data_IF_575803514456
#
_entry.id   IF_575803514456
#
_cell.length_a   1.000
_cell.length_b   1.000
_cell.length_c   1.000
_cell.angle_alpha   90.00
_cell.angle_beta   90.00
_cell.angle_gamma   90.00
#
_symmetry.space_group_name_H-M   'P 1'
#
loop_
_entity.id
_entity.type
_entity.pdbx_description
1 polymer ?
#
# COMPACT_ATOMS: atom_id res chain seq x y z
N UNK A 1 -6.25 14.06 -1.36
CA UNK A 1 -7.37 13.22 -0.62
C UNK A 1 -7.79 13.99 -0.03
N UNK A 2 -7.45 14.17 1.64
CA UNK A 2 -8.18 14.62 2.87
C UNK A 2 -8.58 15.80 2.40
N UNK A 3 -8.74 17.07 1.42
CA UNK A 3 -9.18 17.92 0.94
C UNK A 3 -10.32 18.05 0.18
N UNK A 4 -10.61 16.58 -0.31
CA UNK A 4 -11.80 16.51 -1.88
C UNK A 4 -12.94 15.32 -0.60
N UNK A 5 -12.27 14.53 0.45
CA UNK A 5 -12.86 14.03 1.27
C UNK A 5 -13.45 15.52 2.21
N UNK A 6 -13.20 16.46 2.69
CA UNK A 6 -13.95 17.51 3.41
C UNK A 6 -14.85 18.02 2.18
N UNK A 7 -14.53 18.67 0.91
CA UNK A 7 -15.29 19.36 0.19
C UNK A 7 -16.31 18.23 -0.34
N UNK A 8 -16.12 17.16 -0.28
CA UNK A 8 -17.40 15.98 -0.61
C UNK A 8 -17.97 15.67 0.75
N UNK A 9 -18.23 16.56 1.50
CA UNK A 9 -18.37 16.14 2.89
C UNK A 9 -18.92 14.31 3.15
N UNK A 10 -17.65 13.50 2.96
CA UNK A 10 -17.70 12.30 2.72
C UNK A 10 -18.28 12.06 4.09
N UNK A 11 -17.55 12.48 5.53
CA UNK A 11 -17.77 11.72 6.91
C UNK A 11 -19.16 12.21 7.21
N UNK A 12 -19.81 13.24 6.46
CA UNK A 12 -20.73 13.40 7.31
C UNK A 12 -22.07 12.80 6.87
N UNK A 13 -21.65 12.43 4.92
CA UNK A 13 -22.61 11.61 4.62
C UNK A 13 -22.64 10.13 5.15
N UNK A 14 -21.06 9.64 5.60
CA UNK A 14 -21.06 8.22 5.82
C UNK A 14 -22.12 8.23 7.46
N UNK A 15 -22.21 9.48 8.32
CA UNK A 15 -22.65 9.17 9.68
C UNK A 15 -24.07 9.36 9.33
N UNK A 16 -24.33 10.13 8.46
CA UNK A 16 -26.25 10.14 7.76
C UNK A 16 -26.72 8.85 7.80
N UNK A 17 -25.98 8.27 6.69
CA UNK A 17 -26.25 6.71 6.19
C UNK A 17 -26.35 5.48 7.77
N UNK A 18 -25.28 6.00 8.63
CA UNK A 18 -24.75 4.89 9.98
C UNK A 18 -25.71 5.17 10.83
N UNK A 19 -26.70 6.74 10.84
CA UNK A 19 -27.52 7.05 11.83
C UNK A 19 -28.90 6.16 11.46
N UNK A 20 -29.32 6.22 10.24
CA UNK A 20 -30.83 5.97 9.06
C UNK A 20 -30.27 4.18 9.76
N UNK A 21 -29.28 3.76 9.26
CA UNK A 21 -28.97 2.14 9.70
C UNK A 21 -29.85 1.74 11.49
N UNK A 22 -28.62 2.42 11.70
CA UNK A 22 -29.12 2.17 13.07
C UNK A 22 -30.66 2.39 13.35
N UNK A 23 -31.29 3.51 13.39
CA UNK A 23 -32.71 3.62 13.32
C UNK A 23 -33.87 2.42 12.53
N UNK A 24 -33.25 2.36 11.70
CA UNK A 24 -33.81 1.42 10.49
C UNK A 24 -33.42 -0.18 11.30
N UNK A 25 -32.25 -0.45 11.92
CA UNK A 25 -32.39 -2.07 12.88
C UNK A 25 -33.65 -1.91 13.91
N UNK A 26 -33.53 -0.49 14.70
CA UNK A 26 -34.02 -0.78 15.78
C UNK A 26 -35.81 -0.55 15.81
N UNK A 27 -36.22 -0.20 14.51
CA UNK A 27 -37.63 -0.49 14.03
C UNK A 27 -38.05 -1.93 13.58
N UNK A 28 -36.76 -2.47 12.74
CA UNK A 28 -37.47 -3.89 12.75
C UNK A 28 -36.73 -5.15 13.45
N UNK A 29 -37.78 -5.62 14.45
CA UNK A 29 -37.35 -6.80 14.97
C UNK A 29 -36.53 -7.59 14.94
N UNK A 30 -36.84 -8.25 13.71
CA UNK A 30 -35.67 -9.20 13.45
C UNK A 30 -34.48 -8.81 12.88
N UNK A 31 -34.32 -7.67 12.79
CA UNK A 31 -32.73 -7.33 12.51
C UNK A 31 -32.21 -6.96 13.95
N UNK A 32 -33.23 -6.16 14.99
CA UNK A 32 -32.80 -5.58 16.33
C UNK A 32 -31.99 -7.12 17.41
N UNK A 33 -32.35 -8.02 16.67
CA UNK A 33 -31.87 -9.10 18.01
C UNK A 33 -30.36 -9.65 16.83
N UNK A 34 -30.55 -9.19 15.69
CA UNK A 34 -29.19 -9.83 14.96
C UNK A 34 -28.03 -8.83 14.90
N UNK A 35 -28.12 -7.42 14.97
CA UNK A 35 -27.60 -6.72 14.92
C UNK A 35 -27.22 -5.86 15.76
N UNK A 36 -27.68 -6.27 17.55
CA UNK A 36 -27.62 -5.37 18.50
C UNK A 36 -26.56 -4.58 18.33
N UNK A 37 -25.31 -5.54 18.85
CA UNK A 37 -23.85 -5.21 18.91
C UNK A 37 -22.65 -5.01 17.50
N UNK A 38 -23.76 -4.98 16.53
CA UNK A 38 -22.68 -4.85 15.61
C UNK A 38 -22.08 -3.19 15.01
N UNK A 39 -22.61 -2.09 15.87
CA UNK A 39 -21.46 -1.33 15.94
C UNK A 39 -20.71 -0.86 17.10
N UNK A 40 -21.13 -1.72 18.11
CA UNK A 40 -20.12 -1.94 19.28
C UNK A 40 -18.96 -2.65 19.54
N UNK A 41 -19.06 -3.81 18.41
CA UNK A 41 -17.93 -4.09 17.94
C UNK A 41 -17.30 -3.89 16.51
N UNK A 42 -17.40 -3.68 15.82
CA UNK A 42 -16.98 -2.98 14.60
C UNK A 42 -15.78 -1.97 15.32
N UNK A 43 -16.64 -0.89 16.43
CA UNK A 43 -15.94 0.26 17.63
C UNK A 43 -14.66 -0.56 17.81
N UNK A 44 -15.08 -1.16 18.43
CA UNK A 44 -13.82 -1.86 19.27
C UNK A 44 -12.64 -2.74 18.53
N UNK A 45 -13.21 -3.63 17.70
CA UNK A 45 -12.23 -4.63 17.03
C UNK A 45 -11.25 -3.42 15.98
N UNK A 46 -11.95 -2.21 15.36
CA UNK A 46 -11.35 -1.20 14.61
C UNK A 46 -10.64 -0.80 15.39
N UNK A 47 -10.86 0.14 16.66
CA UNK A 47 -9.78 -0.01 17.86
C UNK A 47 -8.59 -0.60 18.68
N UNK A 48 -9.08 -1.80 18.59
CA UNK A 48 -7.98 -2.51 18.53
C UNK A 48 -7.33 -3.07 17.72
N UNK A 49 -7.50 -2.72 16.83
CA UNK A 49 -6.86 -3.22 15.98
C UNK A 49 -5.92 -2.10 15.29
N UNK A 50 -6.25 -0.75 15.31
CA UNK A 50 -5.74 0.36 15.46
C UNK A 50 -4.00 0.41 16.10
N UNK A 51 -5.06 -0.18 17.36
CA UNK A 51 -3.77 0.21 18.48
C UNK A 51 -2.56 -1.05 18.20
N UNK A 52 -2.96 -1.81 17.78
CA UNK A 52 -1.82 -3.27 17.66
C UNK A 52 -1.18 -2.49 16.42
N UNK A 53 -1.96 -2.10 15.27
CA UNK A 53 -0.84 -2.05 14.19
C UNK A 53 0.19 -0.67 14.12
N UNK A 54 -0.50 0.69 15.60
CA UNK A 54 0.61 1.67 15.75
C UNK A 54 1.56 0.60 16.77
N UNK A 55 0.88 0.31 17.29
CA UNK A 55 2.48 -0.68 18.54
C UNK A 55 3.18 -1.61 17.25
N UNK A 56 3.08 -2.50 16.45
CA UNK A 56 3.69 -2.65 15.52
C UNK A 56 4.63 -1.67 14.48
N UNK A 57 4.00 -0.46 14.45
CA UNK A 57 4.82 -0.03 13.42
C UNK A 57 5.91 0.68 14.48
N UNK A 58 5.98 0.97 15.57
CA UNK A 58 6.83 1.57 16.49
C UNK A 58 7.75 0.42 16.93
N UNK A 59 7.26 -1.00 16.95
CA UNK A 59 8.13 -2.18 17.38
C UNK A 59 9.26 -2.34 16.70
N UNK A 60 8.31 -2.33 14.85
CA UNK A 60 9.58 -2.22 13.79
C UNK A 60 10.26 -1.12 13.60
N UNK A 61 10.29 0.13 13.61
CA UNK A 61 11.67 0.77 13.45
C UNK A 61 12.26 0.88 15.42
N UNK A 62 11.83 0.81 16.29
CA UNK A 62 12.56 0.29 17.55
C UNK A 62 13.79 -0.64 17.16
N UNK A 63 12.85 -2.13 16.88
CA UNK A 63 14.04 -3.50 17.32
C UNK A 63 13.92 -3.79 15.93
N UNK A 64 13.27 -3.66 14.51
CA UNK A 64 13.33 -4.67 13.64
C UNK A 64 14.65 -3.91 12.82
N UNK A 65 14.48 -2.79 12.69
CA UNK A 65 15.37 -1.84 11.79
C UNK A 65 16.54 -1.09 12.34
N UNK A 66 16.54 -0.45 13.94
CA UNK A 66 16.83 0.07 14.77
C UNK A 66 18.04 -0.62 14.68
N UNK A 67 18.53 -1.56 16.18
CA UNK A 67 19.93 -1.51 16.65
C UNK A 67 20.41 -2.77 15.89
N UNK A 68 21.65 -2.50 15.34
CA UNK A 68 22.01 -3.80 14.44
C UNK A 68 22.74 -5.05 15.29
N UNK A 69 22.72 -4.56 16.47
CA UNK A 69 23.20 -5.86 17.33
C UNK A 69 21.77 -6.77 17.45
N UNK A 70 20.71 -6.54 17.62
CA UNK A 70 18.98 -6.44 17.33
C UNK A 70 19.13 -7.17 16.14
N UNK A 71 19.42 -6.60 14.86
CA UNK A 71 19.13 -7.29 13.83
C UNK A 71 20.00 -8.06 13.72
N UNK A 72 20.97 -8.29 14.07
CA UNK A 72 22.13 -9.63 13.91
C UNK A 72 21.58 -11.14 14.51
N UNK A 73 21.02 -10.84 16.14
CA UNK A 73 20.17 -11.76 16.72
C UNK A 73 19.51 -11.82 16.18
N UNK A 74 18.30 -11.28 15.71
CA UNK A 74 17.33 -11.61 15.20
C UNK A 74 17.20 -12.61 13.34
N UNK A 75 18.67 -12.10 13.03
CA UNK A 75 18.71 -12.71 11.95
C UNK A 75 19.50 -14.30 11.95
N UNK A 76 20.01 -14.36 13.24
CA UNK A 76 20.84 -15.37 13.68
C UNK A 76 19.32 -16.38 14.08
N UNK A 77 18.70 -16.00 14.85
CA UNK A 77 17.05 -16.74 15.58
C UNK A 77 16.30 -17.13 14.08
N UNK A 78 16.30 -16.58 12.86
CA UNK A 78 15.54 -16.80 11.61
C UNK A 78 16.29 -17.62 10.27
N UNK A 79 17.34 -18.32 11.18
CA UNK A 79 18.58 -18.74 10.25
C UNK A 79 18.00 -20.31 10.25
N UNK A 80 18.17 -20.92 8.77
CA UNK A 80 17.84 -22.08 8.58
C UNK A 80 18.96 -23.31 8.89
N UNK A 81 19.14 -23.75 10.22
CA UNK A 81 20.13 -24.78 10.62
C UNK A 81 19.95 -26.11 9.92
N UNK A 82 18.95 -26.26 9.05
CA UNK A 82 18.88 -27.46 7.86
C UNK A 82 19.71 -27.59 7.01
N UNK A 83 20.31 -28.92 6.95
CA UNK A 83 21.37 -28.72 5.30
C UNK A 83 22.72 -29.67 5.49
N UNK A 84 23.54 -29.25 4.33
CA UNK A 84 24.79 -29.62 4.69
C UNK A 84 25.68 -28.46 5.71
N UNK A 85 25.92 -29.11 6.35
CA UNK A 85 27.31 -28.32 7.42
C UNK A 85 27.79 -27.56 7.08
N UNK A 86 28.80 -27.33 6.10
CA UNK A 86 29.28 -26.53 4.97
C UNK A 86 28.66 -25.50 5.02
N UNK A 87 27.23 -25.57 4.14
CA UNK A 87 26.09 -24.60 3.95
C UNK A 87 25.94 -24.13 4.90
N UNK A 88 25.59 -24.51 5.77
CA UNK A 88 24.51 -23.94 6.76
C UNK A 88 25.92 -22.96 7.62
N UNK A 89 27.29 -23.02 7.68
CA UNK A 89 28.50 -22.35 8.31
C UNK A 89 28.95 -21.19 7.26
N UNK A 90 28.87 -21.42 5.61
CA UNK A 90 29.26 -20.51 5.29
C UNK A 90 28.16 -19.67 5.20
N UNK A 91 26.56 -19.67 5.02
CA UNK A 91 25.36 -18.77 5.03
C UNK A 91 25.54 -18.09 6.31
N UNK A 92 25.47 -18.78 7.58
CA UNK A 92 26.20 -17.96 8.84
C UNK A 92 27.15 -17.12 8.83
N UNK A 93 28.35 -17.29 8.98
CA UNK A 93 29.25 -16.47 8.35
C UNK A 93 29.01 -15.39 7.34
N UNK A 94 28.44 -15.44 6.39
CA UNK A 94 27.61 -14.28 5.53
C UNK A 94 26.97 -13.72 6.38
N UNK A 95 26.14 -13.75 7.22
CA UNK A 95 24.97 -13.14 8.32
C UNK A 95 26.10 -12.34 9.02
N UNK A 96 27.11 -12.56 9.54
CA UNK A 96 27.84 -12.40 10.77
C UNK A 96 28.96 -11.47 10.03
N UNK A 97 29.41 -11.49 8.82
CA UNK A 97 30.36 -10.42 8.03
C UNK A 97 29.54 -9.28 7.67
N UNK A 98 28.38 -9.42 7.43
CA UNK A 98 27.08 -8.25 7.00
C UNK A 98 27.58 -7.17 8.78
N UNK A 99 27.56 -7.89 9.91
CA UNK A 99 27.74 -6.97 10.78
C UNK A 99 29.50 -6.86 11.66
N UNK A 100 30.40 -7.11 11.02
CA UNK A 100 31.14 -7.09 11.36
C UNK A 100 31.88 -5.46 11.74
N UNK A 101 31.52 -4.77 11.09
CA UNK A 101 31.70 -3.33 11.12
C UNK A 101 30.83 -2.74 12.34
N UNK A 102 30.21 -3.20 13.23
CA UNK A 102 29.25 -2.46 14.32
C UNK A 102 29.88 -1.21 14.99
N UNK A 103 29.64 -0.23 14.68
CA UNK A 103 29.91 0.94 15.87
C UNK A 103 29.04 0.49 17.20
N UNK A 104 29.29 -0.21 17.84
CA UNK A 104 29.15 -0.39 19.32
C UNK A 104 28.60 0.72 19.58
N UNK A 105 29.54 2.06 20.25
CA UNK A 105 29.07 2.66 20.40
C UNK A 105 27.90 3.65 20.21
N UNK A 106 27.61 3.77 18.70
CA UNK A 106 26.61 4.70 17.88
C UNK A 106 25.00 4.09 18.69
N UNK A 107 25.87 2.32 18.17
CA UNK A 107 24.37 1.34 18.37
C UNK A 107 23.99 1.95 19.22
N UNK A 108 24.57 1.36 20.31
CA UNK A 108 24.24 1.58 22.22
C UNK A 108 23.02 2.91 22.63
N UNK A 109 23.73 4.10 21.53
CA UNK A 109 22.81 5.51 21.95
C UNK A 109 21.76 5.12 21.13
N UNK A 110 22.23 4.48 20.09
CA UNK A 110 20.72 4.43 19.17
C UNK A 110 19.34 3.30 19.63
N UNK A 111 20.02 2.51 20.16
CA UNK A 111 19.38 1.61 20.79
C UNK A 111 18.28 1.92 22.12
N UNK A 112 19.09 2.67 23.19
CA UNK A 112 18.90 3.26 24.52
C UNK A 112 18.06 4.71 24.11
N UNK A 113 17.95 5.44 22.73
CA UNK A 113 16.78 6.58 22.36
C UNK A 113 15.71 5.47 21.76
N UNK A 114 15.68 4.65 21.32
CA UNK A 114 14.32 3.87 20.70
C UNK A 114 13.92 2.95 21.18
N UNK A 115 14.48 2.09 23.12
CA UNK A 115 13.90 1.82 24.06
C UNK A 115 12.68 2.88 25.02
N UNK A 116 13.50 4.20 25.21
CA UNK A 116 12.43 5.20 25.77
C UNK A 116 11.33 5.35 24.94
N UNK A 117 11.72 5.57 23.15
CA UNK A 117 10.67 5.94 22.48
C UNK A 117 9.34 5.25 22.34
N UNK A 118 9.93 4.13 22.68
CA UNK A 118 8.81 2.99 22.50
C UNK A 118 8.03 2.45 23.84
N UNK A 119 8.47 2.65 24.17
CA UNK A 119 7.70 2.91 26.09
C UNK A 119 6.80 4.03 26.04
N UNK A 120 7.36 5.45 25.27
CA UNK A 120 6.53 6.61 25.49
C UNK A 120 5.33 6.61 24.53
N UNK A 121 5.70 5.36 23.75
CA UNK A 121 4.41 5.67 22.44
C UNK A 121 3.56 4.70 22.62
N UNK A 122 3.72 3.52 23.20
CA UNK A 122 2.56 2.54 23.20
C UNK A 122 1.93 2.05 24.47
N UNK A 123 0.94 1.20 24.44
CA UNK A 123 0.23 1.31 25.69
C UNK A 123 1.59 0.25 26.43
N UNK A 124 1.04 -0.17 27.69
CA UNK A 124 1.87 -1.57 28.31
C UNK A 124 1.67 -3.01 28.00
N UNK A 125 0.59 -3.02 27.49
CA UNK A 125 0.27 -4.54 26.83
C UNK A 125 1.28 -4.82 25.94
N UNK A 126 1.67 -3.42 25.04
CA UNK A 126 2.48 -4.12 23.71
C UNK A 126 3.85 -4.43 24.12
N UNK A 127 4.37 -3.92 25.36
CA UNK A 127 5.75 -3.45 26.04
C UNK A 127 6.54 -5.26 25.97
N UNK A 128 7.36 -5.44 25.26
CA UNK A 128 7.96 -6.88 25.57
C UNK A 128 8.76 -6.99 26.91
N UNK A 129 9.07 -8.56 27.36
CA UNK A 129 9.69 -8.80 29.12
C UNK A 129 10.74 -7.99 29.14
N UNK A 130 11.90 -7.19 28.26
CA UNK A 130 12.67 -6.59 28.43
C UNK A 130 12.37 -5.60 29.42
N UNK A 131 11.31 -4.96 29.22
CA UNK A 131 10.89 -3.66 29.82
C UNK A 131 10.88 -4.00 31.30
N UNK A 132 10.42 -5.08 31.63
CA UNK A 132 9.99 -6.08 32.88
C UNK A 132 11.25 -6.04 33.41
N UNK A 133 12.18 -6.58 32.98
CA UNK A 133 13.73 -6.54 33.06
C UNK A 133 14.67 -5.20 33.83
N UNK A 134 14.39 -4.38 32.59
CA UNK A 134 14.87 -2.62 32.73
C UNK A 134 14.35 -2.27 34.38
N UNK A 135 12.80 -2.97 34.40
CA UNK A 135 12.18 -2.27 35.79
C UNK A 135 13.40 -2.88 36.78
N UNK A 136 12.84 -3.90 36.80
CA UNK A 136 13.64 -5.17 38.44
C UNK A 136 15.20 -5.09 38.41
N UNK A 137 15.75 -5.25 37.19
CA UNK A 137 17.10 -5.73 37.73
C UNK A 137 18.08 -4.03 36.98
N UNK A 138 17.48 -3.32 36.72
CA UNK A 138 18.21 -2.03 36.66
C UNK A 138 17.61 -0.60 36.79
N UNK A 139 16.84 -0.59 37.85
CA UNK A 139 16.06 0.34 38.61
C UNK A 139 15.33 1.23 37.16
N UNK A 140 14.66 0.80 36.39
CA UNK A 140 14.25 1.43 35.16
C UNK A 140 15.51 2.34 34.23
N UNK A 141 16.47 1.98 34.31
CA UNK A 141 17.71 3.12 33.26
C UNK A 141 18.00 1.81 32.23
N UNK A 142 17.68 2.38 31.18
CA UNK A 142 17.17 1.38 30.13
C UNK A 142 18.79 1.59 28.99
N UNK A 143 19.47 2.83 29.67
CA UNK A 143 21.33 2.87 29.39
C UNK A 143 21.83 1.79 29.95
N UNK A 144 21.77 1.43 31.68
CA UNK A 144 22.42 0.58 32.37
C UNK A 144 21.87 -1.12 32.05
N UNK A 145 21.08 -0.76 31.34
CA UNK A 145 20.75 -2.57 30.06
C UNK A 145 21.24 -2.29 29.19
N UNK A 146 21.41 -1.33 28.42
CA UNK A 146 21.99 -1.50 27.17
C UNK A 146 23.40 -1.66 27.45
N UNK A 147 24.08 -1.25 28.03
CA UNK A 147 25.58 -1.10 28.65
C UNK A 147 26.23 -2.73 29.03
N UNK A 148 25.34 -3.34 30.03
CA UNK A 148 24.98 -4.45 30.43
C UNK A 148 24.80 -5.58 29.45
N UNK A 149 23.94 -5.33 28.18
CA UNK A 149 23.63 -6.16 27.16
C UNK A 149 24.68 -6.46 26.51
N UNK A 150 25.39 -5.28 25.90
CA UNK A 150 26.68 -5.23 25.19
C UNK A 150 28.00 -5.68 25.57
N UNK A 151 27.93 -5.14 27.06
CA UNK A 151 29.24 -6.08 27.85
C UNK A 151 29.15 -7.56 27.62
N UNK A 152 27.66 -7.81 27.76
CA UNK A 152 27.52 -9.29 28.16
C UNK A 152 27.60 -10.32 26.51
N UNK A 153 27.29 -10.20 25.45
CA UNK A 153 26.74 -10.40 24.16
C UNK A 153 28.33 -11.09 23.59
N UNK A 154 28.20 -12.19 23.33
CA UNK A 154 29.82 -12.93 22.51
C UNK A 154 29.85 -11.98 20.94
N UNK A 155 28.29 -11.38 20.21
CA UNK A 155 28.00 -11.21 19.39
C UNK A 155 28.90 -9.50 18.76
N UNK A 156 28.74 -9.09 19.50
CA UNK A 156 29.44 -7.69 20.02
C UNK A 156 30.84 -7.59 19.48
N UNK A 157 31.11 -8.30 19.72
CA UNK A 157 33.36 -8.94 19.70
C UNK A 157 33.60 -9.48 18.53
N UNK A 158 34.49 -9.63 17.54
CA UNK A 158 35.17 -10.45 16.54
C UNK A 158 35.70 -11.92 17.21
N UNK A 159 36.16 -11.42 18.56
CA UNK A 159 36.24 -12.93 19.05
C UNK A 159 35.36 -13.84 19.67
N UNK A 160 34.39 -13.05 19.99
CA UNK A 160 32.92 -13.69 20.05
C UNK A 160 32.40 -14.26 19.46
N UNK A 161 32.51 -13.92 17.54
CA UNK A 161 31.68 -13.82 17.42
C UNK A 161 32.38 -15.11 16.18
N UNK A 162 33.89 -14.77 16.17
CA UNK A 162 34.43 -16.37 15.76
C UNK A 162 34.18 -17.81 16.75
N UNK A 163 34.06 -17.27 18.00
CA UNK A 163 33.55 -18.66 18.98
C UNK A 163 32.22 -18.99 18.56
N UNK A 164 31.35 -18.23 18.25
CA UNK A 164 30.14 -18.55 17.94
C UNK A 164 29.94 -19.35 17.07
N UNK A 165 31.16 -19.15 15.80
CA UNK A 165 31.45 -19.84 14.55
C UNK A 165 31.73 -21.27 14.60
N UNK A 166 32.67 -21.44 15.72
CA UNK A 166 33.26 -22.41 15.99
C UNK A 166 32.74 -23.56 16.53
N UNK A 167 31.32 -23.60 17.63
CA UNK A 167 30.90 -23.96 18.52
C UNK A 167 29.72 -24.86 17.73
N UNK A 168 29.50 -25.85 18.69
CA UNK A 168 28.81 -27.16 17.76
C UNK A 168 27.47 -26.30 18.33
N UNK A 169 26.75 -25.52 16.86
CA UNK A 169 25.53 -24.16 16.96
C UNK A 169 24.32 -24.48 17.97
N UNK A 170 24.26 -25.58 18.21
CA UNK A 170 22.25 -25.93 18.81
C UNK A 170 22.15 -25.41 19.95
N UNK A 171 22.44 -25.57 21.07
CA UNK A 171 22.89 -25.66 22.59
C UNK A 171 23.30 -23.93 23.35
N UNK A 172 24.06 -23.94 22.43
CA UNK A 172 24.93 -22.81 23.41
C UNK A 172 24.62 -20.94 22.96
N UNK A 173 23.78 -21.18 21.59
CA UNK A 173 23.14 -19.84 20.78
C UNK A 173 22.30 -19.03 22.34
N UNK A 174 21.60 -20.27 22.99
CA UNK A 174 20.33 -19.12 23.67
C UNK A 174 20.56 -19.10 25.06
N UNK A 175 22.42 -19.18 25.47
CA UNK A 175 23.26 -18.61 26.35
C UNK A 175 23.80 -16.95 26.30
N UNK A 176 23.24 -16.57 25.05
CA UNK A 176 23.95 -15.12 24.57
C UNK A 176 22.62 -14.38 25.39
N UNK A 177 22.73 -13.65 26.11
CA UNK A 177 21.88 -12.37 25.67
C UNK A 177 20.89 -11.14 24.72
N UNK A 178 21.71 -11.18 23.45
CA UNK A 178 21.03 -10.04 22.48
C UNK A 178 20.47 -11.49 21.86
N UNK A 179 20.45 -13.25 21.92
CA UNK A 179 19.67 -14.06 21.50
C UNK A 179 18.39 -14.13 22.08
N UNK A 180 18.39 -13.94 23.49
CA UNK A 180 17.60 -14.17 24.51
C UNK A 180 16.73 -12.82 24.45
N UNK A 181 17.18 -11.85 24.13
CA UNK A 181 16.10 -10.50 23.63
C UNK A 181 15.28 -10.76 21.88
N UNK A 182 15.94 -10.93 21.09
CA UNK A 182 15.18 -11.67 19.90
C UNK A 182 14.57 -12.33 20.65
N UNK A 183 14.45 -13.52 21.34
CA UNK A 183 13.21 -14.20 21.25
C UNK A 183 12.21 -13.49 22.37
N UNK A 184 12.50 -12.78 23.02
CA UNK A 184 11.74 -11.88 23.58
C UNK A 184 10.60 -11.12 23.05
N UNK A 185 11.27 -10.76 21.45
CA UNK A 185 10.88 -9.66 20.63
C UNK A 185 10.21 -10.36 19.69
N UNK A 186 10.69 -11.73 19.06
CA UNK A 186 9.83 -12.55 18.42
C UNK A 186 8.36 -12.95 19.51
N UNK A 187 8.77 -13.22 20.67
CA UNK A 187 6.98 -14.23 20.79
C UNK A 187 6.58 -12.47 21.41
N UNK A 188 6.74 -11.36 21.22
CA UNK A 188 5.34 -10.05 21.53
C UNK A 188 4.99 -9.71 20.56
N UNK A 189 6.29 -9.84 19.28
CA UNK A 189 5.79 -9.62 17.85
C UNK A 189 4.55 -10.63 17.47
N UNK A 190 5.03 -11.98 17.47
CA UNK A 190 3.93 -12.65 17.14
C UNK A 190 2.73 -12.62 17.88
N UNK A 191 2.38 -12.35 19.52
CA UNK A 191 0.85 -11.93 20.30
C UNK A 191 0.51 -10.75 19.31
N UNK A 192 1.28 -9.57 19.11
CA UNK A 192 0.63 -8.18 18.25
C UNK A 192 0.00 -8.78 16.88
N UNK A 193 0.94 -10.12 16.44
CA UNK A 193 -0.01 -10.40 14.98
C UNK A 193 -1.16 -11.26 15.08
N UNK A 194 -1.03 -11.79 16.39
CA UNK A 194 -2.39 -12.79 16.29
C UNK A 194 -3.46 -11.97 17.05
N UNK A 195 -3.67 -10.50 18.12
CA UNK A 195 -4.32 -9.38 18.23
C UNK A 195 -4.72 -9.07 16.69
N UNK A 196 -3.91 -8.69 16.10
CA UNK A 196 -3.99 -7.82 14.89
C UNK A 196 -5.35 -8.83 13.60
N UNK A 197 -5.12 -10.43 13.53
CA UNK A 197 -5.54 -11.12 12.86
C UNK A 197 -6.60 -11.44 13.41
N UNK A 198 -7.12 -11.71 14.69
CA UNK A 198 -8.55 -11.73 15.49
C UNK A 198 -9.28 -10.19 15.47
N UNK A 199 -8.68 -9.19 15.23
CA UNK A 199 -9.45 -8.05 15.15
C UNK A 199 -10.52 -7.59 13.93
N UNK A 200 -8.94 -8.37 13.20
CA UNK A 200 -9.15 -8.37 11.43
C UNK A 200 -9.93 -9.19 11.11
N UNK A 201 -10.36 -10.69 11.62
CA UNK A 201 -11.66 -11.50 11.48
C UNK A 201 -12.93 -11.20 12.03
N UNK A 202 -12.60 -10.60 13.33
CA UNK A 202 -14.30 -10.17 13.59
C UNK A 202 -14.57 -8.47 12.48
N UNK A 203 -13.73 -7.61 12.60
CA UNK A 203 -14.22 -6.81 11.76
C UNK A 203 -14.88 -7.03 10.09
N UNK A 204 -14.03 -7.79 9.42
CA UNK A 204 -14.28 -8.45 8.13
C UNK A 204 -15.82 -9.27 8.71
N UNK A 205 -16.16 -10.11 9.47
CA UNK A 205 -17.39 -10.29 9.88
C UNK A 205 -18.46 -9.58 10.27
N UNK A 206 -18.28 -8.42 10.54
CA UNK A 206 -18.72 -7.66 11.10
C UNK A 206 -19.07 -6.49 9.83
N UNK A 207 -18.66 -6.38 9.46
CA UNK A 207 -18.44 -5.56 8.06
C UNK A 207 -19.41 -6.23 6.66
N UNK A 208 -19.09 -7.32 6.71
CA UNK A 208 -20.12 -8.31 6.07
C UNK A 208 -21.89 -8.13 6.65
N UNK A 209 -21.85 -8.13 7.96
CA UNK A 209 -23.09 -7.87 8.70
C UNK A 209 -23.68 -6.43 8.12
N UNK A 210 -22.53 -5.49 8.59
CA UNK A 210 -23.20 -4.43 8.25
C UNK A 210 -23.82 -4.07 6.51
N UNK A 211 -22.63 -4.76 5.56
CA UNK A 211 -23.43 -4.31 4.16
C UNK A 211 -24.48 -4.90 4.01
N UNK A 212 -24.78 -6.37 4.59
CA UNK A 212 -26.18 -7.19 4.01
C UNK A 212 -27.15 -6.36 4.79
N UNK A 213 -27.36 -5.60 6.14
CA UNK A 213 -28.00 -4.54 6.27
C UNK A 213 -28.33 -3.18 5.88
N UNK A 214 -27.36 -2.90 5.26
CA UNK A 214 -27.52 -1.65 4.61
C UNK A 214 -28.30 -2.04 3.15
N UNK A 215 -27.85 -3.56 2.28
CA UNK A 215 -28.63 -4.19 1.31
C UNK A 215 -30.19 -3.83 1.56
N UNK A 216 -30.30 -4.15 2.68
CA UNK A 216 -31.95 -5.01 3.12
C UNK A 216 -32.33 -3.46 3.39
N UNK A 217 -32.04 -2.51 3.96
CA UNK A 217 -32.22 -1.12 4.29
C UNK A 217 -33.07 -0.44 2.93
N UNK A 218 -32.28 -0.68 1.74
CA UNK A 218 -32.37 0.10 0.25
C UNK A 218 -32.60 -0.95 -0.56
N UNK A 219 -33.42 -2.12 -0.15
CA UNK A 219 -33.89 -3.19 -1.32
C UNK A 219 -34.05 -2.84 -2.60
N UNK A 220 -34.72 -1.16 -3.17
CA UNK A 220 -35.20 -0.75 -4.11
C UNK A 220 -34.02 -0.40 -4.92
N UNK A 221 -32.99 -0.03 -4.11
CA UNK A 221 -31.79 0.24 -4.46
C UNK A 221 -30.45 -0.28 -5.20
N UNK A 222 -30.02 -0.43 -6.53
CA UNK A 222 -29.01 -1.21 -6.87
C UNK A 222 -27.74 -0.60 -6.38
N UNK A 223 -27.05 -2.01 -5.82
CA UNK A 223 -25.52 -2.03 -5.59
C UNK A 223 -24.49 -2.70 -6.50
N UNK A 224 -23.85 -2.26 -7.25
CA UNK A 224 -22.78 -2.65 -7.99
C UNK A 224 -21.47 -2.84 -6.99
N UNK A 225 -20.86 -4.73 -7.43
CA UNK A 225 -19.58 -5.15 -6.45
C UNK A 225 -19.08 -4.05 -6.60
N UNK A 226 -17.38 -4.30 -5.86
CA UNK A 226 -16.21 -3.91 -5.40
C UNK A 226 -15.48 -5.53 -6.34
N UNK A 227 -13.99 -4.66 -7.08
CA UNK A 227 -13.00 -5.72 -7.83
C UNK A 227 -13.18 -6.66 -6.64
N UNK A 228 -13.32 -8.27 -7.44
CA UNK A 228 -13.05 -9.33 -6.71
C UNK A 228 -12.46 -10.33 -7.57
N UNK A 229 -12.18 -9.90 -8.81
CA UNK A 229 -11.34 -11.04 -9.71
C UNK A 229 -12.36 -11.44 -10.67
N UNK A 230 -13.70 -10.92 -10.75
CA UNK A 230 -14.66 -11.45 -11.55
C UNK A 230 -14.63 -10.42 -12.63
N UNK A 231 -14.84 -10.66 -13.82
CA UNK A 231 -15.83 -10.11 -14.79
C UNK A 231 -16.72 -8.22 -14.39
N UNK A 232 -16.43 -7.53 -14.01
CA UNK A 232 -17.17 -6.41 -13.94
C UNK A 232 -17.35 -4.98 -14.84
N UNK A 233 -18.44 -4.47 -15.34
CA UNK A 233 -18.77 -4.31 -16.16
C UNK A 233 -18.82 -2.39 -15.57
N UNK A 234 -18.09 -1.44 -15.95
CA UNK A 234 -18.13 -0.02 -15.57
C UNK A 234 -18.57 0.43 -16.46
N UNK A 235 -19.44 1.45 -16.49
CA UNK A 235 -20.25 1.96 -17.35
C UNK A 235 -20.45 3.78 -17.55
N UNK A 236 -20.16 4.84 -18.80
CA UNK A 236 -20.18 5.93 -18.14
C UNK A 236 -20.02 6.75 -19.59
N UNK A 237 -19.82 8.33 -19.56
CA UNK A 237 -19.76 9.36 -20.60
C UNK A 237 -18.59 9.72 -20.65
N UNK A 238 -17.81 9.83 -21.57
CA UNK A 238 -16.54 10.29 -22.49
C UNK A 238 -16.95 12.01 -22.00
N UNK A 239 -16.88 12.73 -20.87
CA UNK A 239 -16.87 14.19 -20.59
C UNK A 239 -15.67 15.04 -19.76
N UNK A 240 -15.98 16.50 -20.15
CA UNK A 240 -14.87 16.99 -19.27
C UNK A 240 -15.47 17.63 -17.79
N UNK A 241 -14.85 18.35 -17.16
CA UNK A 241 -15.26 18.89 -15.82
C UNK A 241 -14.79 19.84 -15.22
N UNK A 242 -15.29 20.54 -14.22
CA UNK A 242 -14.72 21.91 -13.95
C UNK A 242 -14.37 21.20 -12.55
N UNK A 243 -12.80 21.48 -12.47
CA UNK A 243 -12.41 20.96 -10.65
C UNK A 243 -12.18 22.16 -9.65
N UNK A 244 -12.31 23.20 -10.51
CA UNK A 244 -12.64 24.27 -9.61
C UNK A 244 -13.54 26.09 -10.46
N UNK A 245 -13.76 26.75 -9.85
CA UNK A 245 -14.19 28.17 -10.41
C UNK A 245 -13.09 28.72 -10.88
N UNK A 246 -13.72 28.77 -12.50
CA UNK A 246 -12.68 29.30 -13.50
C UNK A 246 -11.75 28.22 -14.31
N UNK A 247 -11.82 27.38 -14.04
CA UNK A 247 -11.29 26.08 -14.82
C UNK A 247 -12.14 25.14 -15.65
N UNK A 248 -11.76 24.51 -16.65
CA UNK A 248 -12.56 23.36 -17.27
C UNK A 248 -11.76 22.51 -18.15
N UNK A 249 -11.71 21.64 -17.65
CA UNK A 249 -10.85 20.20 -18.44
C UNK A 249 -11.49 19.91 -19.73
N UNK A 250 -11.53 19.98 -21.20
CA UNK A 250 -11.69 18.99 -21.74
C UNK A 250 -11.82 17.64 -21.29
N UNK A 251 -12.47 16.78 -22.17
CA UNK A 251 -12.49 15.38 -22.02
C UNK A 251 -11.22 14.80 -22.81
N UNK A 252 -10.48 15.30 -23.73
CA UNK A 252 -9.14 14.68 -24.54
C UNK A 252 -7.98 15.72 -24.37
N UNK A 253 -6.68 14.74 -24.54
CA UNK A 253 -5.54 15.41 -24.70
C UNK A 253 -5.11 15.70 -26.04
N UNK A 254 -4.30 16.07 -26.48
CA UNK A 254 -3.83 15.82 -27.82
C UNK A 254 -1.78 15.70 -27.98
N UNK A 255 -1.43 15.28 -28.93
CA UNK A 255 0.20 15.21 -29.14
C UNK A 255 1.08 16.64 -28.67
N UNK A 256 -0.08 17.87 -28.70
CA UNK A 256 0.76 19.14 -28.73
C UNK A 256 0.45 18.72 -27.04
N UNK A 257 0.14 18.58 -26.30
CA UNK A 257 0.56 18.90 -25.06
C UNK A 257 1.49 17.84 -24.39
N UNK A 258 2.19 16.88 -25.58
CA UNK A 258 2.80 16.32 -24.84
C UNK A 258 3.92 16.77 -25.46
N UNK A 259 4.21 17.30 -26.38
CA UNK A 259 5.39 18.59 -27.09
C UNK A 259 5.38 19.90 -26.32
N UNK A 260 4.57 20.53 -25.79
CA UNK A 260 4.42 21.25 -24.58
C UNK A 260 5.37 21.05 -23.60
N UNK A 261 5.08 19.67 -22.77
CA UNK A 261 5.52 19.37 -21.74
C UNK A 261 7.12 18.76 -22.07
N UNK A 262 7.59 18.49 -23.27
CA UNK A 262 8.81 18.06 -23.35
C UNK A 262 9.89 19.57 -23.12
N UNK A 263 9.10 20.64 -24.05
CA UNK A 263 9.94 21.78 -24.00
C UNK A 263 9.76 22.49 -22.53
N UNK A 264 8.52 22.29 -21.85
CA UNK A 264 8.50 23.08 -20.48
C UNK A 264 9.47 22.45 -19.36
N UNK A 265 9.89 21.19 -19.09
CA UNK A 265 10.51 20.48 -18.51
C UNK A 265 12.22 20.13 -19.45
N UNK A 266 12.33 21.01 -20.04
CA UNK A 266 14.13 20.36 -21.36
C UNK A 266 14.87 20.74 -19.75
N UNK A 267 15.48 19.00 -20.10
CA UNK A 267 16.31 18.84 -19.44
C UNK A 267 16.10 17.87 -17.61
N UNK A 268 14.84 18.08 -17.47
CA UNK A 268 14.13 17.29 -16.61
C UNK A 268 13.93 15.44 -17.45
N UNK A 269 14.77 14.60 -16.49
CA UNK A 269 14.76 12.89 -17.06
C UNK A 269 13.24 12.48 -17.17
N UNK A 270 12.63 12.96 -16.21
CA UNK A 270 11.28 12.55 -16.06
C UNK A 270 10.22 13.08 -17.07
N UNK A 271 10.73 13.68 -18.28
CA UNK A 271 10.36 14.54 -19.57
C UNK A 271 11.12 14.08 -20.72
N UNK A 272 12.10 13.11 -20.69
CA UNK A 272 12.63 13.43 -21.98
C UNK A 272 12.04 11.88 -22.82
N UNK A 273 12.10 12.58 -24.24
CA UNK A 273 11.51 12.02 -24.86
C UNK A 273 12.39 11.22 -26.08
N UNK A 274 12.59 10.15 -26.49
CA UNK A 274 13.21 9.64 -27.77
C UNK A 274 13.48 10.21 -28.78
N UNK A 275 14.47 10.81 -29.14
CA UNK A 275 14.68 11.34 -30.67
C UNK A 275 13.59 11.22 -31.88
N UNK A 276 13.77 10.10 -32.01
CA UNK A 276 12.54 9.65 -33.05
C UNK A 276 11.42 9.92 -32.89
N UNK A 277 10.43 9.57 -31.74
CA UNK A 277 9.07 9.49 -31.32
C UNK A 277 8.80 11.49 -31.33
N UNK A 278 9.88 12.00 -30.55
CA UNK A 278 10.11 13.41 -30.57
C UNK A 278 9.55 14.17 -31.86
N UNK A 279 10.58 13.39 -33.26
CA UNK A 279 10.40 14.11 -34.94
C UNK A 279 9.44 13.80 -35.40
N UNK A 280 8.96 12.34 -34.76
CA UNK A 280 7.50 11.63 -35.13
C UNK A 280 6.21 12.42 -34.68
N UNK A 281 6.11 12.76 -32.98
CA UNK A 281 5.20 13.28 -33.11
C UNK A 281 4.98 14.99 -33.55
N UNK A 282 6.31 15.57 -33.62
CA UNK A 282 6.55 17.06 -34.41
C UNK A 282 6.22 17.09 -35.58
N UNK A 283 6.29 16.17 -36.30
CA UNK A 283 5.88 16.11 -37.56
C UNK A 283 4.38 16.63 -38.12
N UNK A 284 3.69 16.26 -37.51
CA UNK A 284 1.94 16.52 -37.27
C UNK A 284 1.61 15.90 -38.30
N UNK A 285 2.09 14.58 -39.19
CA UNK A 285 1.97 13.72 -39.79
C UNK A 285 0.75 12.64 -38.92
N UNK A 286 0.25 12.73 -38.96
CA UNK A 286 -0.56 11.50 -38.28
C UNK A 286 -1.52 11.13 -39.06
N UNK A 287 -1.55 10.82 -40.43
CA UNK A 287 -2.41 10.02 -41.67
C UNK A 287 -3.84 10.05 -41.09
N UNK A 288 -4.39 8.61 -41.05
CA UNK A 288 -5.29 8.13 -40.70
C UNK A 288 -5.85 8.06 -39.12
N UNK A 289 -4.63 8.08 -38.02
CA UNK A 289 -5.01 8.56 -36.66
C UNK A 289 -5.28 9.81 -36.26
N UNK A 290 -5.49 10.65 -36.84
CA UNK A 290 -5.44 12.32 -37.02
C UNK A 290 -7.36 12.11 -36.79
N UNK A 291 -7.34 13.61 -36.03
CA UNK A 291 -9.18 13.59 -35.81
C UNK A 291 -9.44 14.57 -37.07
N UNK A 292 -11.02 14.75 -37.14
CA UNK A 292 -11.29 15.82 -37.86
C UNK A 292 -10.50 17.39 -38.39
N UNK A 293 -9.41 17.40 -37.07
CA UNK A 293 -8.77 18.82 -36.79
C UNK A 293 -7.69 18.30 -37.44
N UNK A 294 -7.27 17.10 -38.29
CA UNK A 294 -5.82 17.09 -38.26
C UNK A 294 -4.77 16.97 -37.08
N UNK A 295 -5.56 16.66 -35.59
CA UNK A 295 -4.44 16.64 -34.33
C UNK A 295 -4.63 15.01 -34.03
N UNK A 296 -3.58 14.73 -33.59
CA UNK A 296 -3.57 13.23 -32.91
C UNK A 296 -4.14 13.30 -31.13
N UNK A 297 -5.14 12.70 -30.98
CA UNK A 297 -5.15 12.86 -30.07
C UNK A 297 -4.82 11.64 -28.75
N UNK A 298 -4.69 12.00 -27.58
CA UNK A 298 -3.62 10.80 -26.69
C UNK A 298 -4.73 10.08 -25.62
N UNK A 299 -4.91 10.84 -24.93
CA UNK A 299 -5.91 10.71 -23.77
C UNK A 299 -7.36 11.28 -24.08
N UNK A 300 -8.72 10.12 -23.39
CA UNK A 300 -9.95 10.20 -23.38
C UNK A 300 -10.25 10.43 -21.64
N UNK A 301 -11.43 11.07 -21.08
CA UNK A 301 -11.60 10.99 -19.73
C UNK A 301 -13.06 10.34 -20.28
N UNK A 302 -13.56 10.07 -18.84
CA UNK A 302 -15.22 9.63 -18.49
C UNK A 302 -15.30 9.42 -17.32
N UNK A 303 -16.94 9.47 -16.80
CA UNK A 303 -17.54 9.81 -15.31
C UNK A 303 -17.55 7.75 -15.01
N UNK A 304 -16.54 6.91 -15.87
CA UNK A 304 -16.59 5.74 -15.27
C UNK A 304 -15.96 5.42 -14.24
N UNK A 305 -16.81 4.63 -13.03
CA UNK A 305 -16.22 4.16 -11.60
C UNK A 305 -15.09 3.45 -11.86
N UNK A 306 -14.07 3.73 -11.53
CA UNK A 306 -13.05 2.72 -11.68
C UNK A 306 -11.84 2.05 -10.56
N UNK A 307 -11.61 1.59 -10.32
CA UNK A 307 -10.62 1.22 -8.96
C UNK A 307 -9.15 0.52 -9.23
N UNK A 308 -8.39 0.42 -8.68
CA UNK A 308 -6.98 -0.69 -8.74
C UNK A 308 -7.34 -2.18 -9.61
N UNK A 309 -6.65 -2.54 -10.98
CA UNK A 309 -6.60 -3.60 -11.12
C UNK A 309 -7.23 -3.05 -12.74
N UNK A 310 -8.07 -2.07 -12.75
CA UNK A 310 -8.74 -1.37 -14.15
C UNK A 310 -7.81 -1.25 -15.20
N UNK A 311 -5.94 -0.91 -15.00
CA UNK A 311 -5.29 -0.73 -15.33
C UNK A 311 -4.83 -1.38 -16.97
N UNK A 312 -5.33 -1.07 -17.84
CA UNK A 312 -5.36 -1.86 -19.35
C UNK A 312 -6.41 -2.42 -19.75
N UNK A 313 -7.50 -2.15 -18.94
CA UNK A 313 -9.04 -2.58 -19.61
C UNK A 313 -9.43 -2.13 -20.69
N UNK A 314 -10.46 -2.93 -21.54
CA UNK A 314 -10.41 -1.83 -22.44
C UNK A 314 -11.82 -1.20 -22.62
N UNK A 315 -11.68 -0.35 -23.27
CA UNK A 315 -13.10 0.67 -23.04
C UNK A 315 -13.67 0.75 -24.44
N UNK A 316 -14.88 0.10 -24.68
CA UNK A 316 -15.70 0.08 -25.67
C UNK A 316 -16.86 1.42 -25.57
N UNK A 317 -16.94 1.30 -27.13
CA UNK A 317 -18.54 1.95 -27.31
C UNK A 317 -19.70 1.52 -27.29
N UNK A 318 -20.72 2.06 -27.42
CA UNK A 318 -22.16 1.29 -27.68
C UNK A 318 -22.22 0.31 -28.39
N UNK A 319 -21.66 0.31 -29.75
CA UNK A 319 -21.62 -0.84 -30.83
C UNK A 319 -20.19 -1.28 -30.41
N UNK A 320 -19.78 -2.06 -29.27
CA UNK A 320 -18.38 -2.74 -28.99
C UNK A 320 -17.55 -2.45 -29.83
N UNK A 321 -17.26 -1.24 -30.51
CA UNK A 321 -15.61 -0.78 -30.86
C UNK A 321 -14.75 -0.76 -29.86
N UNK A 322 -13.40 -0.45 -29.86
CA UNK A 322 -12.87 -0.29 -29.03
C UNK A 322 -12.13 0.86 -28.93
N UNK A 323 -12.66 2.18 -28.22
CA UNK A 323 -12.07 3.28 -27.95
C UNK A 323 -10.82 3.73 -27.44
N UNK A 324 -10.38 2.82 -26.31
CA UNK A 324 -8.86 3.19 -25.95
C UNK A 324 -9.12 1.67 -24.64
N UNK A 325 -7.71 2.14 -23.74
CA UNK A 325 -7.67 1.20 -22.60
C UNK A 325 -7.48 2.22 -21.30
N UNK A 326 -8.15 1.30 -20.39
CA UNK A 326 -8.51 2.31 -18.93
C UNK A 326 -6.70 2.62 -18.41
N UNK A 327 -6.55 3.68 -18.52
CA UNK A 327 -5.12 4.08 -17.95
C UNK A 327 -4.93 3.91 -16.08
N UNK A 328 -5.72 5.58 -15.80
CA UNK A 328 -5.73 6.00 -14.44
C UNK A 328 -6.43 6.62 -13.98
N UNK A 329 -7.50 7.43 -13.01
CA UNK A 329 -7.98 8.23 -12.97
C UNK A 329 -7.54 9.75 -12.82
N UNK A 330 -8.19 10.48 -12.32
CA UNK A 330 -7.96 12.25 -12.51
C UNK A 330 -7.35 12.24 -10.57
N UNK A 331 -6.74 13.84 -10.54
CA UNK A 331 -6.41 13.91 -8.86
C UNK A 331 -8.04 13.32 -7.97
N UNK A 332 -8.93 13.94 -8.38
CA UNK A 332 -10.20 13.66 -7.80
C UNK A 332 -10.56 12.59 -8.04
N UNK A 333 -10.45 11.66 -8.64
CA UNK A 333 -10.51 10.42 -8.42
C UNK A 333 -10.25 9.51 -7.18
N UNK A 334 -8.88 10.29 -6.69
CA UNK A 334 -8.11 9.71 -5.52
C UNK A 334 -9.10 9.35 -4.05
N UNK A 335 -9.82 9.71 -4.24
CA UNK A 335 -11.33 9.29 -3.13
C UNK A 335 -11.80 8.49 -3.37
N UNK A 336 -12.29 8.13 -4.94
CA UNK A 336 -13.12 7.15 -5.31
C UNK A 336 -13.60 5.43 -4.47
N UNK A 337 -12.89 5.36 -3.86
CA UNK A 337 -12.94 3.96 -3.19
C UNK A 337 -13.23 4.21 -1.96
N UNK A 338 -13.77 5.42 -1.36
CA UNK A 338 -14.28 5.86 -0.24
C UNK A 338 -15.62 6.15 -0.61
N UNK A 339 -15.97 7.35 -1.63
CA UNK A 339 -16.78 8.21 -2.14
C UNK A 339 -16.66 8.04 -4.06
N UNK A 340 -17.57 7.59 -4.54
CA UNK A 340 -17.28 8.16 -5.91
C UNK A 340 -18.32 9.45 -5.89
N UNK A 341 -17.87 10.30 -6.89
CA UNK A 341 -18.49 11.58 -7.36
C UNK A 341 -18.32 11.99 -8.79
N UNK A 342 -19.59 11.19 -9.23
CA UNK A 342 -19.58 11.30 -11.22
C UNK A 342 -19.61 12.54 -11.42
N UNK A 343 -19.57 13.66 -10.31
CA UNK A 343 -19.43 15.18 -11.27
C UNK A 343 -17.75 15.84 -11.33
N UNK A 344 -16.79 14.63 -10.86
CA UNK A 344 -15.68 15.70 -10.38
C UNK A 344 -14.64 14.35 -11.04
N UNK A 345 -15.14 13.14 -10.27
CA UNK A 345 -13.89 12.15 -11.01
C UNK A 345 -14.20 11.74 -12.41
N UNK A 346 -13.18 11.10 -12.78
CA UNK A 346 -12.87 10.75 -14.37
C UNK A 346 -11.92 9.25 -13.94
N UNK A 347 -12.11 8.41 -14.99
CA UNK A 347 -11.37 7.90 -15.65
C UNK A 347 -10.74 8.25 -16.61
N UNK A 348 -9.28 8.52 -16.80
CA UNK A 348 -8.22 8.46 -17.81
C UNK A 348 -8.58 7.19 -18.78
N UNK A 349 -8.35 7.03 -20.15
CA UNK A 349 -8.41 6.42 -21.28
C UNK A 349 -7.42 6.65 -21.90
N UNK A 350 -6.37 5.70 -22.53
CA UNK A 350 -5.31 6.37 -23.99
C UNK A 350 -6.61 5.66 -25.09
N UNK A 351 -6.47 6.82 -26.20
CA UNK A 351 -6.57 7.02 -27.01
C UNK A 351 -6.35 5.68 -27.89
N UNK A 352 -7.84 4.35 -28.49
CA UNK A 352 -7.01 3.51 -29.61
C UNK A 352 -6.40 4.30 -30.91
N UNK A 353 -6.44 5.21 -31.10
CA UNK A 353 -5.50 5.80 -32.54
C UNK A 353 -4.34 6.15 -32.09
N UNK A 354 -3.86 6.72 -30.95
CA UNK A 354 -2.36 7.17 -30.33
C UNK A 354 -2.09 5.59 -30.29
N UNK A 355 -2.81 4.18 -29.45
CA UNK A 355 -1.96 2.85 -29.42
C UNK A 355 -1.46 2.40 -30.89
N UNK A 356 -2.93 2.83 -31.88
CA UNK A 356 -2.49 2.14 -32.96
C UNK A 356 -1.28 2.70 -33.66
N UNK A 357 -0.99 4.30 -34.05
CA UNK A 357 0.18 4.86 -34.26
C UNK A 357 1.31 4.46 -33.24
N UNK A 358 1.58 4.34 -32.37
CA UNK A 358 2.29 3.98 -31.82
C UNK A 358 3.24 2.61 -32.36
N UNK A 359 1.63 1.92 -32.70
CA UNK A 359 2.56 0.29 -33.11
C UNK A 359 2.98 0.83 -34.34
N UNK A 360 1.89 1.43 -35.24
CA UNK A 360 2.66 1.32 -36.74
C UNK A 360 3.52 2.35 -37.20
N UNK A 361 3.80 3.24 -36.30
CA UNK A 361 4.95 4.37 -37.31
C UNK A 361 5.55 4.18 -36.16
N UNK A 362 5.97 4.42 -34.88
CA UNK A 362 6.85 4.12 -34.11
C UNK A 362 7.90 2.73 -33.79
N UNK A 363 6.71 1.85 -33.75
CA UNK A 363 6.69 0.37 -33.41
C UNK A 363 7.31 -0.01 -34.67
N UNK A 364 7.01 0.29 -35.74
CA UNK A 364 7.69 -0.16 -37.36
C UNK A 364 6.33 -1.79 -37.32
N UNK A 365 5.20 -1.50 -36.56
CA UNK A 365 4.75 -3.38 -36.80
C UNK A 365 3.38 -2.88 -37.19
N UNK A 366 3.51 -2.97 -38.90
CA UNK A 366 2.54 -2.72 -39.34
C UNK A 366 1.65 -3.73 -39.51
N UNK A 367 2.43 -5.17 -39.49
CA UNK A 367 2.06 -6.15 -39.88
C UNK A 367 0.69 -6.67 -38.57
N UNK A 368 0.98 -6.24 -36.85
CA UNK A 368 -0.04 -6.38 -36.18
C UNK A 368 -1.07 -5.31 -36.86
N UNK A 369 -1.40 -4.50 -37.59
CA UNK A 369 -2.57 -3.31 -37.61
C UNK A 369 -2.74 -4.24 -38.69
N UNK A 370 -2.55 -5.04 -40.11
CA UNK A 370 -3.58 -5.43 -40.57
C UNK A 370 -4.32 -7.11 -40.06
N UNK A 371 -3.66 -7.14 -39.20
CA UNK A 371 -4.81 -8.37 -38.45
C UNK A 371 -5.71 -7.68 -37.67
N UNK A 372 -5.72 -6.61 -37.31
CA UNK A 372 -6.79 -5.40 -36.49
C UNK A 372 -7.70 -5.64 -37.41
N UNK A 373 -9.09 -5.11 -37.23
CA UNK A 373 -10.57 -4.90 -37.99
C UNK A 373 -10.52 -3.72 -37.22
N UNK A 374 -10.17 -2.67 -37.98
CA UNK A 374 -10.41 -1.43 -38.10
C UNK A 374 -11.80 -0.56 -38.25
N UNK A 375 -12.60 0.26 -37.19
CA UNK A 375 -13.78 0.67 -37.61
C UNK A 375 -13.50 2.04 -38.46
N UNK A 376 -14.31 2.19 -39.73
CA UNK A 376 -14.42 3.19 -40.11
C UNK A 376 -14.71 4.54 -39.26
N UNK A 377 -13.68 5.44 -39.42
CA UNK A 377 -14.28 6.92 -38.39
C UNK A 377 -15.46 7.55 -38.85
#
# INVERSE_FOLDING_TARGET
MNRTIKKLHVLDKKRAMETELRRWIQQTPEEREHLLHLFSDLELNYKSRRDAYRARAYFAESFLNGPELVQLALSILNFDFEGEEKTVVANLKAIVEKYANLNLGIDKEVFTALLKEYRSQVDSTYLPELYQTIVTEYGGNERTYVDSLYARSELTTPRGLKRFLEQDTTYQIYNDPAINLGIDLITKLFEMNMQVQQASGEIERNERLFNSAVRRMYASRNFYPDANSTMRLSFGTVCGYAPFDGAEYDYYTTAKGILEKVRAHAGDVDFEMQPELLSLLSSGDFGRYADEKGEMNVCFISNNDITGGNSGSAMFNAKGELLGLAFDGNWEAMSSDILYEPKMQRTIGVDVRYILFMIEKYGKAGNLIQELKLANP
#
